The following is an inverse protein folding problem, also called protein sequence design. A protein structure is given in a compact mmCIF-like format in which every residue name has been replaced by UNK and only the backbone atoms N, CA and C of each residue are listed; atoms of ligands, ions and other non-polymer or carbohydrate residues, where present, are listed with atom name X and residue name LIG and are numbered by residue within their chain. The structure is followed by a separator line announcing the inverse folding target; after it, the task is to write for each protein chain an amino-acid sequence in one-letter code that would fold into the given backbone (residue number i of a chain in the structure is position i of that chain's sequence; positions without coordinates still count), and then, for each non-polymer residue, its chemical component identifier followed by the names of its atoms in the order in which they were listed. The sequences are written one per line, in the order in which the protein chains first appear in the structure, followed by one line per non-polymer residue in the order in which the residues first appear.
data_IF_850798501038
#
_entry.id   IF_850798501038
#
_cell.length_a   1.000
_cell.length_b   1.000
_cell.length_c   1.000
_cell.angle_alpha   90.00
_cell.angle_beta   90.00
_cell.angle_gamma   90.00
#
_symmetry.space_group_name_H-M   'P 1'
#
loop_
_entity.id
_entity.type
_entity.pdbx_description
1 polymer ?
#
# COMPACT_ATOMS: atom_id res chain seq x y z
N UNK A 1 10.01 -13.08 13.28
CA UNK A 1 10.15 -12.41 12.13
C UNK A 1 8.63 -12.86 11.37
N UNK A 2 7.98 -11.80 10.72
CA UNK A 2 6.90 -11.90 9.85
C UNK A 2 6.85 -12.44 8.32
N UNK A 3 6.02 -12.84 7.94
CA UNK A 3 5.91 -13.22 6.85
C UNK A 3 5.07 -11.99 5.83
N UNK A 4 5.74 -11.84 4.76
CA UNK A 4 5.07 -11.04 3.72
C UNK A 4 3.85 -11.11 2.93
N UNK A 5 2.82 -11.06 2.84
CA UNK A 5 2.25 -11.45 1.65
C UNK A 5 1.43 -10.10 1.06
N UNK A 6 1.52 -10.00 -0.27
CA UNK A 6 0.91 -8.80 -0.86
C UNK A 6 -0.19 -9.23 -1.88
N UNK A 7 -1.03 -8.67 -1.55
CA UNK A 7 -3.08 -9.09 -2.01
C UNK A 7 -2.83 -8.56 -3.29
N UNK A 8 -3.60 -9.61 -3.96
CA UNK A 8 -4.18 -9.32 -5.61
C UNK A 8 -4.28 -8.04 -6.04
N UNK A 9 -4.90 -7.07 -5.21
CA UNK A 9 -5.13 -5.55 -5.03
C UNK A 9 -4.26 -4.78 -4.83
N UNK A 10 -3.16 -5.10 -4.24
CA UNK A 10 -1.74 -4.47 -4.34
C UNK A 10 -0.80 -4.80 -5.64
N UNK A 11 -0.87 -5.92 -6.11
CA UNK A 11 -0.22 -6.50 -6.73
C UNK A 11 -0.66 -5.72 -8.39
N UNK A 12 -2.09 -5.47 -8.66
CA UNK A 12 -2.51 -4.89 -9.66
C UNK A 12 -2.45 -3.44 -9.38
N UNK A 13 -2.53 -2.78 -8.26
CA UNK A 13 -2.00 -1.26 -7.93
C UNK A 13 -0.86 -1.23 -8.53
N UNK A 14 0.49 -1.85 -8.18
CA UNK A 14 1.80 -2.11 -8.30
C UNK A 14 1.75 -1.86 -10.13
N UNK A 15 1.37 -2.91 -10.63
CA UNK A 15 1.29 -2.67 -12.47
C UNK A 15 0.67 -1.82 -12.71
N UNK A 16 -0.39 -1.30 -12.14
CA UNK A 16 -0.95 0.11 -12.96
C UNK A 16 0.04 1.05 -12.63
N UNK A 17 0.42 1.04 -11.66
CA UNK A 17 1.51 2.20 -11.59
C UNK A 17 2.38 2.33 -12.69
N UNK A 18 3.00 1.02 -12.78
CA UNK A 18 4.27 0.89 -13.24
C UNK A 18 3.87 1.12 -14.89
N UNK A 19 3.13 0.93 -15.19
CA UNK A 19 2.25 0.87 -16.85
C UNK A 19 2.20 2.11 -16.60
N UNK A 20 1.74 2.73 -16.14
CA UNK A 20 1.34 4.57 -16.38
C UNK A 20 2.85 4.85 -16.42
N UNK A 21 3.51 4.80 -15.75
CA UNK A 21 5.18 5.32 -15.51
C UNK A 21 5.78 4.92 -17.13
N UNK A 22 5.59 3.48 -17.13
CA UNK A 22 6.40 3.08 -18.72
C UNK A 22 5.80 4.00 -19.79
N UNK A 23 4.48 3.71 -20.35
CA UNK A 23 3.51 3.95 -21.33
C UNK A 23 3.30 5.30 -21.34
N UNK A 24 2.64 6.18 -20.04
CA UNK A 24 2.14 7.75 -20.44
C UNK A 24 3.30 8.43 -20.22
N UNK A 25 4.07 8.40 -19.29
CA UNK A 25 5.40 9.27 -19.17
C UNK A 25 6.39 8.67 -19.79
N UNK A 26 6.81 7.66 -20.62
CA UNK A 26 7.42 6.96 -21.75
C UNK A 26 8.46 7.27 -21.14
N UNK A 27 8.75 5.94 -19.75
CA UNK A 27 9.81 5.82 -18.89
C UNK A 27 10.30 4.97 -18.28
N UNK A 28 10.51 3.97 -18.98
CA UNK A 28 10.73 1.93 -18.50
C UNK A 28 11.45 2.22 -17.80
N UNK A 29 12.60 3.15 -17.35
CA UNK A 29 13.58 2.37 -16.38
C UNK A 29 13.10 3.18 -14.70
N UNK A 30 12.12 4.64 -15.14
CA UNK A 30 11.69 5.05 -14.00
C UNK A 30 10.47 4.27 -13.25
N UNK A 31 10.13 3.56 -14.25
CA UNK A 31 8.77 2.42 -13.84
C UNK A 31 9.56 1.04 -12.94
N UNK A 32 10.62 0.56 -13.64
CA UNK A 32 10.78 -0.25 -12.93
C UNK A 32 11.83 0.18 -11.28
N UNK A 33 12.42 1.40 -11.30
CA UNK A 33 13.05 1.56 -10.26
C UNK A 33 11.91 2.06 -9.29
N UNK A 34 10.55 2.56 -9.74
CA UNK A 34 9.52 2.81 -8.62
C UNK A 34 8.83 1.75 -8.12
N UNK A 35 8.95 0.41 -8.89
CA UNK A 35 8.27 -0.82 -8.43
C UNK A 35 9.53 -1.23 -7.37
N UNK A 36 10.79 -1.21 -7.80
CA UNK A 36 11.97 -1.87 -6.66
C UNK A 36 12.04 -1.24 -5.42
N UNK A 37 11.46 0.05 -5.55
CA UNK A 37 10.93 1.43 -4.07
C UNK A 37 10.00 0.56 -3.52
N UNK A 38 9.16 0.33 -3.94
CA UNK A 38 8.02 0.06 -3.39
C UNK A 38 8.72 -1.51 -2.60
N UNK A 39 8.92 -2.52 -3.04
CA UNK A 39 9.69 -3.96 -2.83
C UNK A 39 10.62 -3.49 -1.38
N UNK A 40 11.41 -2.53 -1.79
CA UNK A 40 12.37 -2.17 -0.87
C UNK A 40 12.15 -1.47 0.59
N UNK A 41 10.61 -0.99 0.43
CA UNK A 41 9.81 -0.14 1.60
C UNK A 41 9.58 -0.68 2.45
N UNK A 42 8.88 -2.52 1.76
CA UNK A 42 7.93 -3.20 2.27
C UNK A 42 8.90 -4.34 3.19
N UNK A 43 9.55 -4.76 2.48
CA UNK A 43 10.88 -5.72 2.94
C UNK A 43 11.10 -5.27 4.67
N UNK A 44 11.48 -3.84 5.02
CA UNK A 44 11.90 -3.98 6.77
C UNK A 44 10.36 -4.07 7.26
N UNK A 45 9.29 -4.40 7.15
CA UNK A 45 8.19 -4.64 7.92
C UNK A 45 8.37 -5.88 8.16
N UNK A 46 8.62 -6.92 7.96
CA UNK A 46 8.99 -8.54 8.17
C UNK A 46 9.60 -8.69 9.50
N UNK A 47 10.07 -7.14 9.94
CA UNK A 47 11.26 -7.16 11.11
C UNK A 47 10.39 -6.07 12.27
N UNK A 48 10.12 -5.19 11.57
CA UNK A 48 9.55 -4.14 11.88
C UNK A 48 7.97 -3.78 11.81
N UNK A 49 7.19 -4.65 12.03
CA UNK A 49 6.00 -4.72 11.71
C UNK A 49 4.94 -3.42 11.71
N UNK A 50 5.70 -2.98 12.82
CA UNK A 50 4.53 -1.18 13.33
C UNK A 50 5.62 -0.16 13.20
N UNK A 51 6.07 0.01 11.84
CA UNK A 51 6.91 0.96 11.40
C UNK A 51 6.11 1.77 11.09
N UNK A 52 5.27 1.47 10.33
CA UNK A 52 4.10 2.13 9.55
C UNK A 52 3.20 3.33 10.35
N UNK A 53 2.99 3.98 10.17
CA UNK A 53 1.87 5.25 10.92
C UNK A 53 0.71 4.37 10.99
N UNK A 54 -0.28 4.55 11.73
CA UNK A 54 -1.47 3.71 12.34
C UNK A 54 -2.59 4.87 11.26
N UNK A 55 -3.68 3.98 10.18
CA UNK A 55 -4.60 4.88 10.00
C UNK A 55 -6.06 5.09 11.11
N UNK A 56 -5.69 6.23 11.18
CA UNK A 56 -6.89 6.30 12.28
C UNK A 56 -7.94 6.66 12.19
N UNK A 57 -8.63 6.92 10.31
CA UNK A 57 -9.88 7.07 9.63
C UNK A 57 -10.38 5.73 9.69
N UNK A 58 -9.76 4.48 9.97
CA UNK A 58 -10.22 2.98 10.13
C UNK A 58 -11.39 2.89 10.66
N UNK A 59 -12.59 2.44 9.81
CA UNK A 59 -13.59 1.85 10.97
C UNK A 59 -14.16 0.32 11.39
N UNK A 60 -12.24 -0.39 11.08
CA UNK A 60 -12.43 -1.63 11.83
C UNK A 60 -12.51 -1.72 12.83
N UNK A 61 -13.30 -2.40 13.85
CA UNK A 61 -12.87 -2.95 14.83
C UNK A 61 -11.65 -3.62 15.34
N UNK A 62 -11.60 -4.87 14.70
CA UNK A 62 -10.57 -5.39 14.74
C UNK A 62 -9.08 -5.59 14.17
N UNK A 63 -9.11 -4.52 13.11
CA UNK A 63 -8.25 -4.38 12.39
C UNK A 63 -7.55 -2.97 12.04
N UNK A 64 -6.40 -2.61 12.79
CA UNK A 64 -5.33 -1.57 12.43
C UNK A 64 -4.59 -1.05 11.37
N UNK A 65 -5.18 -0.27 10.36
CA UNK A 65 -4.43 -0.10 9.22
C UNK A 65 -3.25 0.43 9.67
N UNK A 66 -2.31 0.58 8.53
CA UNK A 66 -0.99 1.10 8.92
C UNK A 66 -0.78 1.51 7.56
N UNK A 67 0.45 2.40 7.14
CA UNK A 67 0.26 3.27 5.92
C UNK A 67 2.05 3.03 6.05
N UNK A 68 3.20 2.95 5.14
CA UNK A 68 4.41 4.04 4.83
C UNK A 68 4.10 4.85 3.73
N UNK A 69 4.99 5.94 3.38
CA UNK A 69 5.16 6.89 2.69
C UNK A 69 6.05 6.28 1.71
N UNK A 70 5.59 6.46 0.11
CA UNK A 70 7.00 5.62 -0.02
C UNK A 70 6.98 7.07 -1.34
N UNK A 71 7.42 7.74 -1.86
CA UNK A 71 7.78 9.02 -2.75
C UNK A 71 6.06 9.49 -2.93
N UNK A 72 5.37 9.27 -3.78
CA UNK A 72 4.44 10.24 -4.24
C UNK A 72 3.15 9.09 -3.69
N UNK A 73 3.45 7.99 -3.18
CA UNK A 73 2.61 6.83 -3.18
C UNK A 73 2.49 6.45 -1.66
N UNK A 74 1.37 6.21 -1.40
CA UNK A 74 1.37 5.24 0.10
C UNK A 74 0.85 4.00 0.09
N UNK A 75 1.20 3.10 0.57
CA UNK A 75 1.49 1.68 0.43
C UNK A 75 0.72 0.91 2.41
N UNK A 76 -0.28 0.74 2.17
CA UNK A 76 -0.98 0.51 3.34
C UNK A 76 -1.55 -1.06 2.85
N UNK A 77 -1.03 -1.40 4.84
CA UNK A 77 -1.03 -2.60 4.95
C UNK A 77 -1.52 -2.42 6.40
N UNK A 78 -1.98 -3.93 6.77
CA UNK A 78 -2.31 -4.63 8.29
C UNK A 78 -1.80 -5.67 9.05
N UNK A 79 -1.36 -5.66 9.99
CA UNK A 79 -1.23 -6.99 10.71
C UNK A 79 -1.81 -8.14 11.14
N UNK A 80 -1.68 -9.31 10.47
CA UNK A 80 -2.78 -10.91 11.09
C UNK A 80 -1.98 -11.68 11.20
N UNK A 81 -1.81 -11.81 12.83
CA UNK A 81 -1.04 -13.03 13.59
C UNK A 81 0.05 -12.35 12.92
N UNK A 82 1.11 -13.98 12.32
CA UNK A 82 2.30 -13.45 12.14
C UNK A 82 2.52 -13.26 10.31
N UNK A 83 1.58 -12.63 9.89
CA UNK A 83 1.26 -12.12 8.44
C UNK A 83 1.31 -10.61 8.67
N UNK A 84 2.22 -9.89 7.75
CA UNK A 84 2.28 -8.70 6.62
C UNK A 84 1.43 -8.68 5.98
N UNK A 85 0.27 -7.94 5.77
CA UNK A 85 -0.79 -8.30 4.55
C UNK A 85 -0.37 -6.73 4.01
N UNK A 86 -0.06 -6.41 2.70
CA UNK A 86 0.04 -5.33 2.11
C UNK A 86 -1.11 -4.94 1.18
N UNK A 87 -2.13 -4.29 1.34
CA UNK A 87 -3.45 -4.20 0.97
C UNK A 87 -3.85 -3.32 -0.38
N UNK A 88 -3.01 -2.30 -0.21
CA UNK A 88 -3.29 -1.58 -1.60
C UNK A 88 -2.48 -0.52 -1.59
N UNK A 89 -1.57 -0.33 -2.78
CA UNK A 89 -0.56 0.82 -3.01
C UNK A 89 -1.36 1.99 -4.24
N UNK A 90 -1.26 3.19 -3.30
CA UNK A 90 -2.27 4.42 -4.22
C UNK A 90 -1.06 5.38 -4.39
N UNK A 91 -1.99 6.53 -5.15
CA UNK A 91 -1.21 7.27 -5.44
C UNK A 91 -2.13 8.49 -3.89
N UNK A 92 -0.79 9.30 -3.30
CA UNK A 92 -1.16 9.52 -2.23
C UNK A 92 -2.32 10.74 -2.10
N UNK A 93 -2.54 11.13 -3.67
CA UNK A 93 -3.64 12.61 -3.71
C UNK A 93 -4.99 11.63 -4.05
N UNK A 94 -5.16 10.56 -3.85
CA UNK A 94 -6.63 10.13 -4.99
C UNK A 94 -7.03 10.24 -3.27
N UNK A 95 -8.65 9.67 -3.53
CA UNK A 95 -9.13 9.47 -2.05
C UNK A 95 -9.06 7.91 -1.84
N UNK A 96 -8.04 8.20 -0.87
CA UNK A 96 -7.69 5.98 -0.40
C UNK A 96 -9.03 5.99 0.24
N UNK A 97 -9.24 6.29 1.24
CA UNK A 97 -10.39 6.67 2.44
C UNK A 97 -11.63 5.88 1.76
N UNK A 98 -12.01 6.35 0.46
CA UNK A 98 -12.72 5.70 -0.19
C UNK A 98 -12.43 4.43 -0.89
N UNK A 99 -11.22 4.22 -1.48
CA UNK A 99 -10.86 3.18 -2.20
C UNK A 99 -10.63 1.92 -1.37
N UNK A 100 -9.96 2.53 -0.02
CA UNK A 100 -10.38 1.89 1.41
C UNK A 100 -11.39 0.90 1.92
N UNK A 101 -12.22 1.50 2.10
CA UNK A 101 -13.37 1.12 3.20
C UNK A 101 -14.90 1.46 2.42
N UNK A 102 -14.48 1.76 1.05
CA UNK A 102 -15.63 1.43 0.35
C UNK A 102 -17.07 2.71 0.83
N UNK A 103 -18.04 2.30 1.05
CA UNK A 103 -19.34 2.86 1.49
C UNK A 103 -19.46 3.06 2.98
N UNK A 104 -18.28 2.49 3.53
CA UNK A 104 -18.29 2.59 5.31
C UNK A 104 -18.13 4.26 5.04
N UNK A 105 -17.77 4.50 4.51
CA UNK A 105 -17.30 6.34 4.65
C UNK A 105 -18.50 7.47 4.24
N UNK A 106 -19.39 6.72 3.41
CA UNK A 106 -20.28 7.29 3.60
C UNK A 106 -21.66 7.58 4.17
N UNK A 107 -21.82 6.76 4.77
CA UNK A 107 -22.81 6.75 5.86
C UNK A 107 -22.46 7.78 6.60
N UNK A 108 -23.72 8.52 6.77
CA UNK A 108 -23.66 10.17 7.65
C UNK A 108 -25.15 9.93 7.87
#
# INVERSE_FOLDING_TARGET
MHDLVISSLAKADMREIGDYIADELKNPIAAKRTIQRFRDAVLPLRKYSEMGSPLLASRSQDILYRYLVCGSYLIFYHLDSELVCIDRVLYGRRDYLALLFGDQLTEE
#
